data_IF_790689213001
#
_entry.id   IF_790689213001
#
_cell.length_a   1.000
_cell.length_b   1.000
_cell.length_c   1.000
_cell.angle_alpha   90.00
_cell.angle_beta   90.00
_cell.angle_gamma   90.00
#
_symmetry.space_group_name_H-M   'P 1'
#
loop_
_entity.id
_entity.type
_entity.pdbx_description
1 polymer ?
#
# COMPACT_ATOMS: atom_id res chain seq x y z
N UNK A 1 -9.29 11.98 -9.47
CA UNK A 1 -9.89 11.45 -8.20
C UNK A 1 -11.15 10.98 -9.56
N UNK A 2 -11.95 9.73 -8.88
CA UNK A 2 -13.12 9.64 -9.14
C UNK A 2 -14.14 8.98 -8.24
N UNK A 3 -15.46 10.20 -8.94
CA UNK A 3 -16.74 9.85 -7.88
C UNK A 3 -18.13 8.95 -8.23
N UNK A 4 -18.65 8.41 -8.46
CA UNK A 4 -19.72 7.60 -8.46
C UNK A 4 -20.67 7.62 -7.21
N UNK A 5 -21.86 7.82 -7.65
CA UNK A 5 -22.73 8.79 -6.34
C UNK A 5 -22.58 9.42 -4.93
N UNK A 6 -22.24 8.93 -3.75
CA UNK A 6 -21.75 9.53 -2.33
C UNK A 6 -19.93 8.93 -2.44
N UNK A 7 -19.46 8.18 -3.10
CA UNK A 7 -18.43 8.01 -2.74
C UNK A 7 -16.87 8.39 -3.87
N UNK A 8 -16.03 8.77 -3.13
CA UNK A 8 -14.69 9.37 -3.86
C UNK A 8 -13.75 8.47 -3.95
N UNK A 9 -13.12 7.83 -5.08
CA UNK A 9 -11.35 7.42 -4.86
C UNK A 9 -10.51 8.18 -5.37
N UNK A 10 -9.83 8.50 -4.30
CA UNK A 10 -8.42 9.33 -4.69
C UNK A 10 -7.35 8.19 -5.87
N UNK A 11 -7.33 8.92 -6.76
CA UNK A 11 -5.96 8.06 -7.67
C UNK A 11 -4.90 8.42 -7.48
N UNK A 12 -3.66 7.73 -7.02
CA UNK A 12 -2.39 8.21 -6.56
C UNK A 12 -1.42 7.47 -7.82
N UNK A 13 -0.71 8.50 -8.42
CA UNK A 13 0.26 7.56 -9.74
C UNK A 13 1.36 6.94 -8.56
N UNK A 14 1.42 6.07 -8.92
CA UNK A 14 2.99 5.71 -8.19
C UNK A 14 3.82 4.48 -9.21
N UNK A 15 4.39 5.50 -9.97
CA UNK A 15 5.47 4.24 -11.27
C UNK A 15 6.05 3.38 -10.23
N UNK A 16 6.80 2.60 -10.75
CA UNK A 16 8.00 1.57 -10.57
C UNK A 16 7.88 -0.03 -10.88
N UNK A 17 6.90 -1.14 -9.94
CA UNK A 17 6.60 -1.72 -10.04
C UNK A 17 6.68 -2.21 -11.87
N UNK A 18 5.67 -0.73 -12.51
CA UNK A 18 5.22 -1.07 -13.92
C UNK A 18 5.07 0.65 -13.60
N UNK A 19 5.15 1.39 -14.95
CA UNK A 19 5.31 2.99 -15.54
C UNK A 19 3.58 3.21 -15.57
N UNK A 20 2.42 2.19 -15.46
CA UNK A 20 1.45 2.60 -15.43
C UNK A 20 0.76 2.01 -13.31
N UNK A 21 1.50 1.81 -12.72
CA UNK A 21 1.36 1.74 -11.40
C UNK A 21 0.53 2.34 -11.35
N UNK A 22 -0.94 2.55 -10.48
CA UNK A 22 -1.91 3.17 -9.98
C UNK A 22 -2.12 2.48 -8.11
N UNK A 23 -2.57 3.60 -7.22
CA UNK A 23 -2.61 3.32 -5.88
C UNK A 23 -3.74 3.99 -5.48
N UNK A 24 -4.35 3.88 -4.59
CA UNK A 24 -6.09 4.26 -4.10
C UNK A 24 -6.32 4.99 -2.73
N UNK A 25 -6.61 6.17 -2.82
CA UNK A 25 -7.42 6.34 -0.95
C UNK A 25 -8.79 6.23 -1.31
N UNK A 26 -9.63 5.57 -0.86
CA UNK A 26 -10.84 5.57 -0.67
C UNK A 26 -11.71 5.44 0.63
N UNK A 27 -12.54 5.49 0.77
CA UNK A 27 -13.65 5.50 2.58
C UNK A 27 -14.43 4.37 2.20
N UNK A 28 -14.24 3.50 3.47
CA UNK A 28 -15.41 2.54 3.28
C UNK A 28 -15.82 1.87 5.15
N UNK A 29 -17.19 1.56 5.17
CA UNK A 29 -17.98 1.62 6.31
C UNK A 29 -18.18 0.08 7.05
N UNK A 30 -17.67 0.30 8.02
CA UNK A 30 -17.68 -0.88 8.79
C UNK A 30 -18.47 -1.18 9.80
N UNK A 31 -19.96 -1.61 9.88
CA UNK A 31 -20.88 -1.56 10.85
C UNK A 31 -21.53 0.17 10.60
N UNK A 32 -21.45 0.71 9.65
CA UNK A 32 -21.80 2.41 9.96
C UNK A 32 -20.36 3.32 9.93
N UNK A 33 -19.90 2.73 10.74
CA UNK A 33 -18.43 3.66 11.26
C UNK A 33 -17.97 3.88 9.92
N UNK A 34 -17.63 5.16 9.65
CA UNK A 34 -16.53 5.26 8.28
C UNK A 34 -14.91 4.84 8.39
N UNK A 35 -14.03 3.74 7.64
CA UNK A 35 -12.72 3.94 7.57
C UNK A 35 -12.03 4.48 6.83
N UNK A 36 -10.90 4.32 6.76
CA UNK A 36 -10.01 4.60 4.93
C UNK A 36 -9.00 3.96 4.27
N UNK A 37 -8.82 3.33 3.48
CA UNK A 37 -8.09 2.50 2.98
C UNK A 37 -7.34 3.01 2.02
N UNK A 38 -5.77 2.86 2.52
CA UNK A 38 -4.85 2.75 1.12
C UNK A 38 -4.72 1.70 0.94
N UNK A 39 -5.07 1.52 -0.90
CA UNK A 39 -4.89 0.62 -1.38
C UNK A 39 -3.26 0.84 -2.04
N UNK A 40 -2.22 -0.29 -2.17
CA UNK A 40 -1.19 -0.52 -2.75
C UNK A 40 -1.19 -1.51 -3.67
N UNK A 41 -1.05 -0.33 -5.14
CA UNK A 41 -1.49 -0.93 -6.15
C UNK A 41 -0.62 -1.95 -6.85
N UNK A 42 0.76 -2.17 -6.68
CA UNK A 42 1.92 -2.46 -7.13
C UNK A 42 3.10 -2.64 -6.29
N UNK A 43 3.28 -4.14 -5.76
CA UNK A 43 4.29 -4.39 -5.15
C UNK A 43 5.24 -5.42 -5.62
N UNK A 44 6.57 -5.54 -5.08
CA UNK A 44 7.57 -6.11 -5.21
C UNK A 44 8.63 -5.46 -7.05
N UNK A 45 9.40 -6.11 -7.05
CA UNK A 45 10.22 -5.70 -8.27
C UNK A 45 10.03 -5.92 -9.28
N UNK A 46 9.14 -6.55 -10.08
CA UNK A 46 9.01 -7.27 -11.53
C UNK A 46 9.74 -6.19 -12.68
N UNK A 47 10.83 -5.12 -12.63
CA UNK A 47 11.00 -4.15 -13.46
C UNK A 47 12.57 -4.59 -13.80
N UNK A 48 13.54 -4.00 -14.24
CA UNK A 48 14.57 -3.86 -14.80
C UNK A 48 15.66 -3.66 -13.30
N UNK A 49 16.63 -4.57 -13.14
CA UNK A 49 16.99 -4.07 -11.96
C UNK A 49 18.47 -3.55 -12.44
N UNK A 50 17.89 -2.14 -12.27
CA UNK A 50 18.21 -0.24 -12.21
C UNK A 50 18.05 0.67 -11.53
N UNK A 51 19.53 0.99 -10.70
CA UNK A 51 19.63 2.27 -9.90
C UNK A 51 18.01 3.05 -10.44
N UNK A 52 18.16 3.47 -11.58
CA UNK A 52 16.61 4.46 -11.82
C UNK A 52 15.20 4.03 -11.76
N UNK A 53 15.18 2.60 -11.48
CA UNK A 53 13.78 2.23 -11.39
C UNK A 53 13.68 1.90 -9.80
N UNK A 54 14.29 2.20 -8.74
CA UNK A 54 14.60 1.71 -7.54
C UNK A 54 14.15 3.06 -7.10
N UNK A 55 14.62 3.96 -7.73
CA UNK A 55 14.26 5.79 -7.71
C UNK A 55 12.74 5.94 -7.76
N UNK A 56 12.25 5.44 -9.03
CA UNK A 56 10.99 5.82 -9.20
C UNK A 56 10.29 4.87 -8.07
N UNK A 57 10.57 3.64 -7.95
CA UNK A 57 10.00 2.90 -6.76
C UNK A 57 9.42 3.66 -5.14
N UNK A 58 10.92 4.08 -4.99
CA UNK A 58 11.65 4.59 -3.06
C UNK A 58 10.46 5.88 -3.17
N UNK A 59 10.39 7.06 -4.44
CA UNK A 59 9.61 7.72 -4.81
C UNK A 59 8.03 7.76 -4.51
N UNK A 60 7.54 6.94 -5.24
CA UNK A 60 6.28 6.38 -4.81
C UNK A 60 5.86 5.54 -3.49
N UNK A 61 6.68 5.12 -2.81
CA UNK A 61 6.37 4.70 -1.72
C UNK A 61 6.53 5.57 -0.39
N UNK A 62 7.07 6.57 -1.00
CA UNK A 62 6.78 8.06 0.41
C UNK A 62 5.91 8.76 -0.05
N UNK A 63 5.27 8.51 -1.83
CA UNK A 63 4.12 9.20 -2.23
C UNK A 63 3.12 9.18 -2.09
N UNK A 64 3.29 7.90 -1.20
CA UNK A 64 1.73 6.94 -1.27
C UNK A 64 1.94 7.07 -0.03
N UNK A 65 2.51 6.67 0.95
CA UNK A 65 2.79 6.97 2.69
C UNK A 65 2.03 8.65 2.83
N UNK A 66 2.72 9.34 2.62
CA UNK A 66 2.40 10.76 2.66
C UNK A 66 0.57 10.71 2.56
N UNK A 67 -0.07 10.33 1.39
CA UNK A 67 -1.00 10.27 0.90
C UNK A 67 -1.86 9.67 2.21
N UNK A 68 -1.74 8.49 2.56
CA UNK A 68 -2.19 7.61 3.48
C UNK A 68 -1.90 8.44 4.80
N UNK A 69 -1.17 8.82 4.80
CA UNK A 69 -0.84 10.04 6.68
C UNK A 69 -2.07 10.86 6.39
N UNK A 70 -2.12 11.75 5.29
CA UNK A 70 -3.09 12.98 5.42
C UNK A 70 -4.71 12.72 5.03
N UNK A 71 -4.48 11.21 4.71
CA UNK A 71 -5.99 10.65 4.57
C UNK A 71 -6.23 10.07 6.08
N UNK A 72 -6.02 9.88 7.19
CA UNK A 72 -6.02 9.19 8.04
C UNK A 72 -6.38 7.76 8.21
N UNK A 73 -5.49 7.29 6.84
CA UNK A 73 -5.79 5.56 6.43
C UNK A 73 -5.26 4.87 7.72
N UNK A 74 -6.12 3.63 8.32
CA UNK A 74 -6.34 2.73 9.29
C UNK A 74 -6.33 1.15 8.62
N UNK A 75 -6.31 1.10 7.12
CA UNK A 75 -6.32 -0.01 6.27
C UNK A 75 -5.45 -0.36 5.34
N UNK A 76 -4.54 -0.98 5.41
CA UNK A 76 -3.36 -1.49 4.06
C UNK A 76 -4.55 -2.51 3.55
N UNK A 77 -4.68 -2.16 1.93
CA UNK A 77 -4.82 -3.37 1.35
C UNK A 77 -3.25 -3.22 0.01
N UNK A 78 -3.71 -4.30 -0.72
CA UNK A 78 -2.60 -4.97 -1.52
C UNK A 78 -3.22 -5.52 -2.81
N UNK A 79 -2.47 -5.00 -3.99
CA UNK A 79 -2.82 -6.12 -5.16
C UNK A 79 -2.86 -6.97 -5.57
N UNK A 80 -2.02 -7.57 -4.16
CA UNK A 80 -1.73 -9.29 -3.62
C UNK A 80 -2.02 -9.83 -2.41
N UNK A 81 -2.67 -10.68 -2.11
CA UNK A 81 -2.79 -10.84 -0.96
C UNK A 81 -1.98 -11.76 0.13
N UNK A 82 -1.01 -11.66 -0.56
CA UNK A 82 0.70 -12.31 0.37
C UNK A 82 0.88 -11.20 0.80
N UNK A 83 0.82 -9.60 0.58
CA UNK A 83 1.03 -8.50 0.85
C UNK A 83 0.60 -7.36 1.89
N UNK A 84 -0.63 -8.02 2.24
CA UNK A 84 -1.42 -7.66 3.26
C UNK A 84 -1.95 -8.49 3.81
N UNK A 85 -1.83 -9.72 4.17
CA UNK A 85 -2.67 -11.08 4.53
C UNK A 85 -4.22 -10.97 4.12
N UNK A 86 -4.49 -10.64 3.32
CA UNK A 86 -6.41 -10.45 3.04
C UNK A 86 -6.97 -12.01 3.34
N UNK A 87 -6.74 -13.35 3.00
CA UNK A 87 -6.78 -14.64 2.40
C UNK A 87 -7.04 -15.27 4.29
N UNK A 88 -5.89 -14.43 5.04
CA UNK A 88 -5.82 -14.83 6.77
C UNK A 88 -7.35 -14.04 7.65
N UNK A 89 -7.17 -12.24 6.82
CA UNK A 89 -7.97 -11.60 7.42
C UNK A 89 -9.27 -12.12 7.16
N UNK A 90 -9.68 -12.47 6.47
CA UNK A 90 -11.16 -12.93 5.79
C UNK A 90 -11.78 -13.85 6.25
N UNK A 91 -10.60 -14.97 6.83
CA UNK A 91 -10.63 -16.05 7.40
C UNK A 91 -11.64 -15.76 8.89
N UNK A 92 -10.85 -15.03 9.21
CA UNK A 92 -10.99 -14.33 10.67
C UNK A 92 -12.40 -13.56 10.97
N UNK A 93 -12.80 -12.63 9.66
CA UNK A 93 -14.28 -12.28 9.83
C UNK A 93 -15.28 -13.22 9.99
N UNK A 94 -15.24 -14.57 9.82
CA UNK A 94 -16.69 -15.68 10.24
C UNK A 94 -16.43 -15.34 11.80
N UNK A 95 -15.14 -15.38 12.66
CA UNK A 95 -15.24 -15.89 13.65
C UNK A 95 -15.23 -14.22 14.93
N UNK A 96 -15.66 -13.03 14.00
CA UNK A 96 -15.47 -11.66 14.59
C UNK A 96 -16.68 -11.74 15.27
N UNK A 97 -16.75 -11.65 16.61
CA UNK A 97 -17.95 -10.92 17.27
C UNK A 97 -18.58 -9.66 17.33
N UNK A 98 -19.70 -9.06 18.08
CA UNK A 98 -19.99 -7.99 18.03
C UNK A 98 -19.27 -7.19 19.30
N UNK A 99 -18.36 -5.73 18.63
CA UNK A 99 -17.71 -5.37 19.19
C UNK A 99 -15.77 -5.29 18.92
N UNK A 100 -15.72 -6.62 17.83
CA UNK A 100 -14.26 -6.97 17.67
C UNK A 100 -13.91 -6.03 16.51
N UNK A 101 -12.61 -5.76 16.50
CA UNK A 101 -11.85 -4.87 15.67
C UNK A 101 -12.42 -5.63 14.39
N UNK A 102 -12.36 -4.75 13.26
CA UNK A 102 -12.08 -5.37 11.91
C UNK A 102 -10.78 -5.78 11.75
N UNK A 103 -10.77 -7.42 11.30
CA UNK A 103 -9.02 -7.83 11.39
C UNK A 103 -8.61 -6.96 9.84
N UNK A 104 -8.72 -5.87 9.21
CA UNK A 104 -8.37 -5.21 8.25
C UNK A 104 -8.35 -3.51 8.64
N UNK A 105 -8.88 -3.29 9.90
CA UNK A 105 -8.53 -2.13 10.78
C UNK A 105 -7.51 -2.18 11.40
N UNK A 106 -5.91 -2.05 10.95
CA UNK A 106 -4.68 -2.10 11.99
C UNK A 106 -4.50 -0.72 12.29
N UNK A 107 -4.89 0.00 12.30
CA UNK A 107 -4.42 1.59 12.49
C UNK A 107 -3.97 2.18 11.82
N UNK A 108 -3.33 3.55 11.52
CA UNK A 108 -2.65 4.46 11.12
C UNK A 108 -1.07 3.95 11.47
N UNK A 109 -0.52 3.39 12.40
CA UNK A 109 0.62 3.38 12.51
C UNK A 109 1.01 1.83 11.93
N UNK A 110 0.56 1.17 11.67
CA UNK A 110 0.35 0.30 10.53
C UNK A 110 0.55 0.22 9.42
N UNK A 111 -0.32 1.14 8.60
CA UNK A 111 -0.65 1.54 7.42
C UNK A 111 0.72 2.12 7.09
N UNK A 112 1.90 3.04 8.19
CA UNK A 112 2.80 3.62 8.04
C UNK A 112 3.65 2.89 7.79
N UNK A 113 4.00 2.06 8.92
CA UNK A 113 4.87 1.14 8.69
C UNK A 113 5.16 -0.42 7.66
N UNK A 114 3.96 -0.38 6.90
CA UNK A 114 3.72 -1.01 5.80
C UNK A 114 4.71 -0.11 4.66
N UNK A 115 4.40 0.98 4.14
CA UNK A 115 5.03 1.67 3.02
C UNK A 115 6.31 2.20 3.94
N UNK A 116 7.18 2.45 5.13
CA UNK A 116 8.44 2.24 5.56
C UNK A 116 9.00 1.25 5.09
N UNK A 117 8.31 -0.62 5.15
CA UNK A 117 9.10 -1.36 4.87
C UNK A 117 9.43 -1.43 3.51
N UNK A 118 8.40 -1.03 2.37
CA UNK A 118 7.97 -1.20 1.02
C UNK A 118 9.80 -0.21 0.50
N UNK A 119 10.23 1.20 1.31
CA UNK A 119 11.10 2.01 1.04
C UNK A 119 11.81 1.37 1.24
N UNK A 120 12.36 1.12 2.70
CA UNK A 120 13.96 0.25 3.41
C UNK A 120 14.47 -1.34 1.95
N UNK A 121 13.65 -1.68 1.88
CA UNK A 121 13.44 -2.51 1.25
C UNK A 121 13.67 -2.55 -0.46
N UNK A 122 13.48 -1.20 -0.69
CA UNK A 122 13.84 -0.90 -2.16
C UNK A 122 14.99 -0.07 -1.82
N UNK A 123 15.46 0.77 -1.17
CA UNK A 123 16.59 1.29 -0.80
C UNK A 123 18.27 0.07 -0.23
N UNK A 124 17.67 -1.36 0.05
CA UNK A 124 18.56 -2.19 0.32
C UNK A 124 18.76 -2.90 -0.95
N UNK A 125 17.91 -2.82 -2.17
CA UNK A 125 17.87 -3.83 -3.23
C UNK A 125 19.23 -3.07 -4.23
N UNK A 126 18.82 -1.39 -3.86
CA UNK A 126 19.74 -0.15 -4.96
C UNK A 126 21.12 -0.44 -4.47
N UNK A 127 20.93 -0.35 -3.18
CA UNK A 127 22.60 -0.08 -2.19
C UNK A 127 23.09 -1.78 -2.51
N UNK A 128 22.54 -2.95 -2.81
CA UNK A 128 23.31 -4.42 -2.98
C UNK A 128 23.57 -3.89 -4.97
N UNK A 129 22.58 -3.39 -5.54
CA UNK A 129 23.41 -3.18 -7.05
C UNK A 129 24.30 -2.35 -7.15
N UNK A 130 24.50 -1.12 -6.70
CA UNK A 130 25.74 -0.25 -6.27
C UNK A 130 26.91 -1.04 -5.92
N UNK A 131 26.69 -2.26 -5.59
CA UNK A 131 27.96 -2.80 -5.10
C UNK A 131 28.09 -3.77 -5.53
N UNK A 132 27.86 -4.29 -6.66
CA UNK A 132 28.14 -5.44 -7.84
C UNK A 132 29.18 -4.71 -8.44
N UNK A 133 30.19 -5.64 -9.09
CA UNK A 133 31.27 -5.02 -9.96
C UNK A 133 30.59 -4.34 -11.54
N UNK A 134 30.95 -3.06 -11.97
CA UNK A 134 31.06 -3.04 -13.46
C UNK A 134 30.91 -3.64 -14.33
N UNK A 135 29.84 -4.28 -14.77
CA UNK A 135 30.35 -5.31 -16.34
C UNK A 135 31.16 -4.92 -16.89
#
# INVERSE_FOLDING_TARGET
>A
MVTVGNTSVTIITTPGHTPGTLSFIFPVKDNGVPKTVAYSGGTAFNFVTAIPNFDIYIASQRKMAAAAKAANATIIMSNHSEFDSATTKIKLIAARKPGDPHPFELGAEAVKRYFTVSDECAQASEARLRMLPAK
#
